data_IF_831172540669
#
_entry.id   IF_831172540669
#
_cell.length_a   1.000
_cell.length_b   1.000
_cell.length_c   1.000
_cell.angle_alpha   90.00
_cell.angle_beta   90.00
_cell.angle_gamma   90.00
#
_symmetry.space_group_name_H-M   'P 1'
#
loop_
_entity.id
_entity.type
_entity.pdbx_description
1 polymer ?
#
# COMPACT_ATOMS: atom_id res chain seq x y z
N UNK A 1 1.03 3.81 9.92
CA UNK A 1 1.41 2.41 9.99
C UNK A 1 0.85 1.80 8.29
N UNK A 2 -0.30 1.96 7.86
CA UNK A 2 -0.32 1.31 6.62
C UNK A 2 -0.44 1.91 5.12
N UNK A 3 -0.56 4.25 5.71
CA UNK A 3 -0.03 5.26 4.29
C UNK A 3 1.60 5.00 4.39
N UNK A 4 2.78 4.99 5.37
CA UNK A 4 3.48 4.91 5.23
C UNK A 4 4.08 3.33 4.66
N UNK A 5 3.67 2.63 5.11
CA UNK A 5 4.33 0.52 4.42
C UNK A 5 3.61 0.29 3.25
N UNK A 6 2.60 1.96 2.50
CA UNK A 6 2.56 1.51 1.11
C UNK A 6 3.18 2.55 0.27
N UNK A 7 3.49 3.46 1.25
CA UNK A 7 4.56 4.68 -0.01
C UNK A 7 5.97 3.95 0.31
N UNK A 8 6.38 3.14 1.02
CA UNK A 8 7.39 2.87 1.03
C UNK A 8 7.46 1.26 0.40
N UNK A 9 6.42 0.67 0.70
CA UNK A 9 6.67 -0.73 -0.79
C UNK A 9 6.32 -0.02 -2.01
N UNK A 10 6.15 0.80 -2.76
CA UNK A 10 5.35 1.37 -3.98
C UNK A 10 7.31 2.14 -4.02
N UNK A 11 7.84 2.76 -3.02
CA UNK A 11 9.10 3.27 -3.75
C UNK A 11 10.22 2.17 -3.91
N UNK A 12 10.01 1.25 -2.87
CA UNK A 12 11.19 -0.27 -3.03
C UNK A 12 11.01 -0.40 -4.73
N UNK A 13 9.65 -0.41 -5.02
CA UNK A 13 9.19 -1.32 -6.17
C UNK A 13 9.38 -0.47 -7.52
N UNK A 14 9.59 0.92 -7.43
CA UNK A 14 10.15 2.03 -8.09
C UNK A 14 8.60 2.27 -8.99
N UNK A 15 7.43 2.19 -8.59
CA UNK A 15 6.40 2.29 -9.40
C UNK A 15 6.11 3.52 -8.98
N UNK A 16 5.08 4.27 -9.97
CA UNK A 16 4.59 5.70 -9.53
C UNK A 16 3.14 5.28 -9.05
N UNK A 17 2.63 6.22 -8.42
CA UNK A 17 0.79 5.90 -7.90
C UNK A 17 0.02 5.47 -9.33
N UNK A 18 0.48 6.15 -10.30
CA UNK A 18 -0.74 5.37 -11.43
C UNK A 18 -0.23 4.07 -12.08
N UNK A 19 0.70 3.68 -11.53
CA UNK A 19 1.22 1.92 -11.83
C UNK A 19 1.09 1.72 -10.71
N UNK A 20 0.57 1.84 -9.60
CA UNK A 20 -0.04 1.36 -8.29
C UNK A 20 -1.27 1.00 -8.25
N UNK A 21 -2.18 2.57 -8.74
CA UNK A 21 -3.58 2.38 -9.25
C UNK A 21 -3.94 0.96 -9.97
N UNK A 22 -3.29 0.69 -11.40
CA UNK A 22 -3.15 0.07 -12.60
C UNK A 22 -3.25 -1.28 -11.86
N UNK A 23 -2.47 -1.50 -11.38
CA UNK A 23 -2.29 -2.80 -10.55
C UNK A 23 -3.04 -3.50 -9.57
N UNK A 24 -3.55 -2.65 -8.65
CA UNK A 24 -4.90 -3.06 -8.21
C UNK A 24 -6.19 -2.38 -8.46
N UNK A 25 -6.10 -1.99 -9.67
CA UNK A 25 -7.37 -1.25 -9.71
C UNK A 25 -8.05 -0.29 -9.77
N UNK A 26 -7.62 0.09 -8.75
CA UNK A 26 -8.09 1.55 -7.88
C UNK A 26 -7.65 2.85 -8.84
N UNK A 27 -8.32 3.94 -8.66
CA UNK A 27 -7.96 5.58 -8.88
C UNK A 27 -6.52 5.57 -8.58
N UNK A 28 -5.84 6.34 -9.27
CA UNK A 28 -4.77 7.36 -8.74
C UNK A 28 -5.03 8.29 -7.10
N UNK A 29 -6.42 8.84 -6.89
CA UNK A 29 -6.63 9.28 -6.18
C UNK A 29 -6.86 9.05 -5.18
N UNK A 30 -7.59 8.09 -5.07
CA UNK A 30 -7.68 6.91 -3.97
C UNK A 30 -6.06 6.55 -3.50
N UNK A 31 -5.39 6.00 -4.12
CA UNK A 31 -4.03 5.70 -3.96
C UNK A 31 -3.26 6.48 -3.20
N UNK A 32 -3.25 7.75 -3.85
CA UNK A 32 -3.29 9.35 -3.10
C UNK A 32 -3.62 9.46 -2.15
N UNK A 33 -5.16 8.88 -1.73
CA UNK A 33 -5.55 9.84 -0.25
C UNK A 33 -4.96 8.24 0.62
N UNK A 34 -4.63 7.25 0.56
CA UNK A 34 -4.02 6.21 1.05
C UNK A 34 -3.04 6.59 1.74
N UNK A 35 -1.79 7.00 0.79
CA UNK A 35 -0.36 7.37 1.25
C UNK A 35 -0.67 8.35 2.14
N UNK A 36 -1.43 8.81 2.06
CA UNK A 36 -1.49 10.39 2.89
C UNK A 36 -2.10 10.31 3.81
N UNK A 37 -2.39 8.91 4.13
CA UNK A 37 -3.50 8.38 5.47
C UNK A 37 -4.69 9.48 5.54
N UNK A 38 -5.32 10.10 4.53
CA UNK A 38 -6.45 10.78 4.64
C UNK A 38 -7.91 9.57 4.33
N UNK A 39 -7.90 8.48 3.66
CA UNK A 39 -8.51 6.93 3.67
C UNK A 39 -8.31 6.36 4.31
N UNK A 40 -9.03 5.44 5.24
CA UNK A 40 -8.36 3.72 6.32
C UNK A 40 -8.67 2.89 4.79
N UNK A 41 -7.52 1.80 5.34
CA UNK A 41 -7.57 1.08 4.79
C UNK A 41 -8.60 -0.33 4.83
N UNK A 42 -9.38 -0.53 3.60
CA UNK A 42 -10.11 -1.95 3.68
C UNK A 42 -9.35 -3.01 3.75
N UNK A 43 -9.73 -4.11 4.39
CA UNK A 43 -9.35 -5.22 4.07
C UNK A 43 -9.03 -5.45 2.75
N UNK A 44 -10.04 -5.74 1.44
CA UNK A 44 -10.14 -5.98 0.33
C UNK A 44 -9.03 -5.15 -0.52
N UNK A 45 -8.82 -3.62 0.11
CA UNK A 45 -8.22 -2.83 -0.59
C UNK A 45 -6.59 -3.10 -0.31
N UNK A 46 -6.58 -3.48 1.06
CA UNK A 46 -4.91 -4.44 1.69
C UNK A 46 -4.70 -5.73 0.81
N UNK A 47 -5.45 -6.59 0.62
CA UNK A 47 -5.27 -7.26 -0.32
C UNK A 47 -4.50 -6.78 -1.67
N UNK A 48 -5.40 -6.17 -2.28
CA UNK A 48 -5.02 -5.79 -3.59
C UNK A 48 -4.19 -4.61 -3.78
N UNK A 49 -3.54 -4.13 -2.39
CA UNK A 49 -2.33 -3.87 -2.57
C UNK A 49 -1.18 -4.98 -2.51
N UNK A 50 -1.47 -5.51 -1.47
CA UNK A 50 -0.84 -6.93 -1.29
C UNK A 50 -0.42 -7.72 -2.56
N UNK A 51 -1.10 -8.06 -3.48
CA UNK A 51 -1.11 -8.68 -4.66
C UNK A 51 -0.38 -7.41 -5.90
N UNK A 52 -0.52 -6.83 -5.60
CA UNK A 52 0.19 -5.35 -6.49
C UNK A 52 1.44 -5.68 -6.48
N UNK A 53 2.25 -5.94 -5.29
CA UNK A 53 3.37 -5.99 -4.97
C UNK A 53 4.26 -7.57 -4.92
N UNK A 54 3.06 -8.32 -5.26
CA UNK A 54 3.31 -9.99 -5.15
C UNK A 54 3.52 -10.32 -4.14
N UNK A 55 2.83 -9.98 -2.83
CA UNK A 55 2.89 -10.36 -1.09
C UNK A 55 1.64 -10.89 -1.42
N UNK A 56 1.42 -11.72 -0.34
CA UNK A 56 0.05 -12.64 0.69
C UNK A 56 0.09 -10.85 1.69
N UNK A 57 -1.43 -10.89 1.85
CA UNK A 57 -1.67 -9.92 2.66
C UNK A 57 -1.28 -10.16 4.40
N UNK A 58 -1.17 -10.86 4.62
CA UNK A 58 0.06 -11.41 5.93
C UNK A 58 1.02 -10.77 5.42
N UNK A 59 2.23 -10.73 4.68
CA UNK A 59 3.23 -10.49 4.54
C UNK A 59 3.33 -8.91 4.46
N UNK A 60 2.07 -8.91 3.94
CA UNK A 60 1.79 -6.51 3.55
C UNK A 60 1.68 -6.74 5.22
N UNK A 61 0.64 -7.32 5.69
CA UNK A 61 0.72 -6.56 7.19
C UNK A 61 2.10 -6.76 8.07
N UNK A 62 3.40 -8.16 8.24
CA UNK A 62 4.34 -7.66 8.32
C UNK A 62 5.05 -6.59 8.18
N UNK A 63 4.82 -5.94 6.87
CA UNK A 63 5.45 -4.98 6.64
C UNK A 63 5.09 -3.52 7.54
N UNK A 64 3.66 -3.54 7.54
CA UNK A 64 2.62 -2.57 7.92
C UNK A 64 3.32 -2.27 9.24
N UNK A 65 4.11 -3.71 10.06
CA UNK A 65 4.03 -3.77 11.82
C UNK A 65 5.43 -3.66 11.67
N UNK A 66 6.04 -3.63 10.90
CA UNK A 66 7.74 -3.48 10.92
C UNK A 66 7.70 -1.56 10.93
N UNK A 67 7.16 -1.27 10.05
CA UNK A 67 7.53 -0.02 9.64
C UNK A 67 6.49 1.31 10.77
N UNK A 68 5.96 0.00 12.08
CA UNK A 68 5.26 0.66 12.86
C UNK A 68 6.77 0.31 14.32
N UNK A 69 7.34 -0.41 14.21
CA UNK A 69 8.52 -0.53 14.94
C UNK A 69 9.32 -0.09 15.33
N UNK A 70 9.36 0.74 14.03
CA UNK A 70 10.25 1.68 13.69
C UNK A 70 10.52 3.31 13.87
N UNK A 71 9.35 3.61 14.51
CA UNK A 71 8.83 4.73 15.35
C UNK A 71 8.75 4.84 16.45
#
# INVERSE_FOLDING_TARGET
MFATAIVQSRSESGISQERLAELTGLSTSYISLLERGQRNLTVLTASQIAEAFGLRLSEFFAVVELVDAKK
#
